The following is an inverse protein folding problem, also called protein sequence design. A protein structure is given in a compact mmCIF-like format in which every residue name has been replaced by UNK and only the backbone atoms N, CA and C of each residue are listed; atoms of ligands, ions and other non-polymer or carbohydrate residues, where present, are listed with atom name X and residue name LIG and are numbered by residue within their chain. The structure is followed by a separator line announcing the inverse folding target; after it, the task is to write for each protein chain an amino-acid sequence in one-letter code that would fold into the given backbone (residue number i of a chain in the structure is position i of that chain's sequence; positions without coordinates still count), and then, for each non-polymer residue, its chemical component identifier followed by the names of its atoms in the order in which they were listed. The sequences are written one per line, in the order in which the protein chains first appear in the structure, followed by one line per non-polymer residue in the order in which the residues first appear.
data_IF_172632372861
#
_entry.id   IF_172632372861
#
_cell.length_a   1.000
_cell.length_b   1.000
_cell.length_c   1.000
_cell.angle_alpha   90.00
_cell.angle_beta   90.00
_cell.angle_gamma   90.00
#
_symmetry.space_group_name_H-M   'P 1'
#
loop_
_entity.id
_entity.type
_entity.pdbx_description
1 polymer ?
#
# COMPACT_ATOMS: atom_id res chain seq x y z
N UNK A 1 -6.79 -5.61 -18.50
CA UNK A 1 -6.72 -4.71 -19.36
C UNK A 1 -6.03 -5.05 -20.59
N UNK A 2 -6.26 -5.10 -21.87
CA UNK A 2 -5.43 -5.22 -22.97
C UNK A 2 -4.54 -3.93 -23.12
N UNK A 3 -3.03 -4.37 -22.60
CA UNK A 3 -2.17 -3.38 -22.63
C UNK A 3 -2.35 -2.16 -23.55
N UNK A 4 -2.60 -2.80 -25.06
CA UNK A 4 -2.90 -1.89 -26.52
C UNK A 4 -4.21 -0.98 -25.96
N UNK A 5 -5.19 -1.44 -25.40
CA UNK A 5 -6.20 -0.11 -25.46
C UNK A 5 -5.84 0.88 -24.52
N UNK A 6 -4.86 0.78 -23.43
CA UNK A 6 -4.63 1.73 -22.48
C UNK A 6 -3.28 2.63 -23.05
N UNK A 7 -2.87 1.73 -24.27
CA UNK A 7 -1.79 2.61 -24.70
C UNK A 7 -1.81 3.73 -25.92
N UNK A 8 -3.05 3.02 -26.53
CA UNK A 8 -4.36 4.08 -27.51
C UNK A 8 -4.78 5.05 -26.97
N UNK A 9 -5.38 4.98 -25.89
CA UNK A 9 -6.51 5.91 -25.00
C UNK A 9 -5.19 7.00 -24.37
N UNK A 10 -4.10 6.62 -24.27
CA UNK A 10 -2.81 7.51 -23.51
C UNK A 10 -2.27 8.35 -24.63
N UNK A 11 -2.49 7.76 -25.78
CA UNK A 11 -1.63 8.98 -27.52
C UNK A 11 -2.86 9.33 -27.61
N UNK A 12 -4.38 8.97 -27.45
CA UNK A 12 -5.28 9.94 -27.93
C UNK A 12 -5.84 10.96 -26.93
N UNK A 13 -5.84 10.78 -25.84
CA UNK A 13 -6.21 11.53 -24.61
C UNK A 13 -5.42 11.95 -23.16
N UNK A 14 -4.12 12.48 -23.11
CA UNK A 14 -2.70 11.85 -22.56
C UNK A 14 -3.60 12.69 -20.94
N UNK A 15 -4.38 13.92 -21.18
CA UNK A 15 -4.28 14.73 -20.27
C UNK A 15 -5.36 13.96 -19.23
N UNK A 16 -6.57 13.20 -19.88
CA UNK A 16 -7.54 12.71 -19.32
C UNK A 16 -7.16 11.74 -18.54
N UNK A 17 -6.31 10.53 -18.96
CA UNK A 17 -5.44 9.61 -18.63
C UNK A 17 -4.69 10.12 -17.37
N UNK A 18 -3.77 11.17 -17.27
CA UNK A 18 -3.25 11.28 -16.35
C UNK A 18 -3.91 11.90 -14.75
N UNK A 19 -4.94 12.40 -15.53
CA UNK A 19 -6.09 13.34 -14.26
C UNK A 19 -6.67 11.94 -13.81
N UNK A 20 -6.85 11.14 -14.82
CA UNK A 20 -7.95 9.88 -13.59
C UNK A 20 -6.38 8.86 -13.20
N UNK A 21 -5.77 8.81 -13.85
CA UNK A 21 -4.39 7.93 -12.82
C UNK A 21 -4.15 8.93 -11.58
N UNK A 22 -3.75 10.05 -11.34
CA UNK A 22 -3.80 10.94 -10.62
C UNK A 22 -4.49 10.76 -9.53
N UNK A 23 -6.04 11.00 -9.66
CA UNK A 23 -7.12 10.79 -8.96
C UNK A 23 -6.88 9.44 -7.95
N UNK A 24 -6.84 8.69 -8.73
CA UNK A 24 -6.51 6.78 -8.00
C UNK A 24 -5.32 6.99 -7.24
N UNK A 25 -4.01 7.32 -7.94
CA UNK A 25 -2.93 7.35 -6.77
C UNK A 25 -3.07 8.28 -5.68
N UNK A 26 -3.88 9.63 -5.83
CA UNK A 26 -4.30 10.60 -4.62
C UNK A 26 -5.18 10.15 -3.71
N UNK A 27 -5.71 9.02 -4.06
CA UNK A 27 -7.16 9.05 -2.70
C UNK A 27 -6.77 7.23 -2.75
N UNK A 28 -6.96 7.13 -1.43
CA UNK A 28 -5.78 5.52 -1.02
C UNK A 28 -7.20 4.73 -1.71
N UNK A 29 -7.32 3.91 -2.04
CA UNK A 29 -8.01 3.04 -2.13
C UNK A 29 -7.72 1.61 -1.30
N UNK A 30 -8.90 1.40 -0.33
CA UNK A 30 -8.87 0.56 0.62
C UNK A 30 -9.20 -0.71 -0.26
N UNK A 31 -8.44 -1.19 -0.61
CA UNK A 31 -8.45 -2.78 -1.06
C UNK A 31 -8.44 -3.66 0.18
N UNK A 32 -8.93 -5.10 -0.46
CA UNK A 32 -8.79 -6.22 0.26
C UNK A 32 -7.18 -6.72 0.06
N UNK A 33 -6.35 -7.11 1.12
CA UNK A 33 -5.87 -7.64 1.12
C UNK A 33 -4.95 -8.63 0.60
N UNK A 34 -4.56 -9.01 -0.69
CA UNK A 34 -4.24 -10.38 -1.50
C UNK A 34 -3.53 -11.55 0.21
N UNK A 35 -4.37 -12.32 -0.07
CA UNK A 35 -4.11 -13.65 0.85
C UNK A 35 -2.71 -13.84 1.11
N UNK A 36 -1.80 -13.71 0.92
CA UNK A 36 -0.42 -13.93 0.82
C UNK A 36 0.29 -12.44 1.61
N UNK A 37 -0.41 -11.48 1.65
CA UNK A 37 -0.30 -10.39 2.32
C UNK A 37 -0.94 -10.46 3.59
N UNK A 38 -1.92 -11.10 4.09
CA UNK A 38 -2.64 -11.83 4.98
C UNK A 38 -1.66 -12.68 5.80
N UNK A 39 -1.36 -13.69 5.51
CA UNK A 39 -0.32 -14.66 5.38
C UNK A 39 0.74 -14.09 6.31
N UNK A 40 1.43 -13.12 5.67
CA UNK A 40 2.48 -12.42 6.54
C UNK A 40 2.26 -11.59 8.18
N UNK A 41 1.52 -10.87 7.44
CA UNK A 41 0.64 -10.22 8.50
C UNK A 41 0.26 -10.43 9.52
N UNK A 42 -0.18 -11.77 9.65
CA UNK A 42 -0.92 -13.02 10.44
C UNK A 42 -0.08 -13.52 11.25
N UNK A 43 1.29 -13.96 10.77
CA UNK A 43 2.33 -14.44 11.63
C UNK A 43 2.65 -13.18 12.26
N UNK A 44 2.66 -12.09 12.39
CA UNK A 44 3.38 -11.14 13.08
C UNK A 44 2.53 -10.67 14.51
N UNK A 45 2.98 -10.38 16.09
CA UNK A 45 2.56 -9.89 16.91
C UNK A 45 2.00 -8.79 16.71
N UNK A 46 0.91 -8.23 16.87
CA UNK A 46 -0.09 -7.50 16.53
C UNK A 46 0.51 -6.21 17.62
N UNK A 47 0.30 -4.98 17.53
CA UNK A 47 0.10 -3.67 18.84
C UNK A 47 0.03 -2.63 18.06
N UNK A 48 -0.88 -1.70 19.17
CA UNK A 48 -1.07 -0.34 19.11
C UNK A 48 -0.25 0.57 19.96
N UNK A 49 0.37 1.43 19.32
CA UNK A 49 1.02 2.76 19.95
C UNK A 49 0.16 3.78 19.56
N UNK A 50 -0.22 4.32 20.59
CA UNK A 50 -0.81 5.58 20.83
C UNK A 50 -0.06 7.00 20.80
N UNK A 51 -0.32 7.89 19.85
CA UNK A 51 0.54 9.00 19.94
C UNK A 51 0.39 10.26 19.06
N UNK A 52 0.50 11.11 19.98
CA UNK A 52 -0.34 12.57 19.50
C UNK A 52 -1.92 12.16 19.34
N UNK A 53 -2.78 11.96 19.55
CA UNK A 53 -3.89 11.57 19.05
C UNK A 53 -4.01 10.83 17.85
N UNK A 54 -3.12 9.84 17.50
CA UNK A 54 -3.59 8.81 16.84
C UNK A 54 -2.84 7.65 17.14
N UNK A 55 -3.13 6.48 16.71
CA UNK A 55 -2.72 4.86 16.97
C UNK A 55 -2.38 4.27 15.40
N UNK A 56 -0.70 4.47 16.40
CA UNK A 56 0.22 3.82 15.19
C UNK A 56 -0.44 2.10 14.96
N UNK A 57 -0.07 1.44 14.17
CA UNK A 57 -0.08 -0.19 13.96
C UNK A 57 0.96 -0.63 13.87
N UNK A 58 1.87 -1.16 15.02
CA UNK A 58 2.87 -2.03 15.06
C UNK A 58 2.80 -3.39 14.84
N UNK A 59 4.27 -4.01 14.04
CA UNK A 59 3.61 -5.28 13.98
C UNK A 59 5.56 -5.98 13.94
N UNK A 60 5.37 -7.18 14.77
CA UNK A 60 6.67 -7.58 14.97
C UNK A 60 7.03 -9.18 14.53
N UNK A 61 7.81 -9.36 13.93
CA UNK A 61 8.27 -10.98 13.27
C UNK A 61 9.32 -11.44 14.46
N UNK A 62 8.74 -12.42 15.65
CA UNK A 62 9.58 -12.97 16.42
C UNK A 62 11.05 -13.59 15.28
N UNK A 63 12.50 -13.04 15.59
CA UNK A 63 13.87 -13.72 14.95
C UNK A 63 14.86 -14.30 16.00
N UNK A 64 15.56 -14.63 15.81
CA UNK A 64 17.13 -14.16 16.52
C UNK A 64 18.27 -13.20 16.17
N UNK A 65 18.83 -12.81 16.76
CA UNK A 65 19.67 -11.34 16.06
C UNK A 65 18.83 -10.17 16.35
N UNK A 66 19.81 -9.68 15.67
CA UNK A 66 19.61 -8.18 15.85
C UNK A 66 18.26 -8.00 15.49
N UNK A 67 17.45 -6.45 16.56
CA UNK A 67 16.16 -5.80 16.05
C UNK A 67 16.36 -5.35 14.40
N UNK A 68 15.56 -4.97 13.28
CA UNK A 68 15.32 -4.25 12.94
C UNK A 68 13.94 -3.00 12.88
N UNK A 69 14.27 -2.25 12.74
CA UNK A 69 12.78 -1.10 12.89
C UNK A 69 12.80 -1.11 11.19
N UNK A 70 11.60 -1.39 10.31
CA UNK A 70 11.25 -1.25 9.06
C UNK A 70 9.85 0.13 9.49
N UNK A 71 10.41 1.33 8.06
CA UNK A 71 9.08 2.46 8.74
C UNK A 71 8.94 2.13 6.94
N UNK A 72 7.83 2.48 6.81
CA UNK A 72 7.83 2.71 5.34
C UNK A 72 7.01 4.50 5.01
N UNK A 73 7.48 5.02 3.88
CA UNK A 73 7.25 5.93 3.34
C UNK A 73 6.30 5.90 2.71
N UNK A 74 5.47 7.43 2.22
CA UNK A 74 5.24 7.43 0.84
C UNK A 74 6.46 7.59 -0.49
#
# INVERSE_FOLDING_TARGET
MKKTAVRLVSILVPNKVMAFAYDKLTRPQVHKLRDHEMEVLDAAEKSTLPYKGFDIQCYHWQGKGDAILLIHGW
#
